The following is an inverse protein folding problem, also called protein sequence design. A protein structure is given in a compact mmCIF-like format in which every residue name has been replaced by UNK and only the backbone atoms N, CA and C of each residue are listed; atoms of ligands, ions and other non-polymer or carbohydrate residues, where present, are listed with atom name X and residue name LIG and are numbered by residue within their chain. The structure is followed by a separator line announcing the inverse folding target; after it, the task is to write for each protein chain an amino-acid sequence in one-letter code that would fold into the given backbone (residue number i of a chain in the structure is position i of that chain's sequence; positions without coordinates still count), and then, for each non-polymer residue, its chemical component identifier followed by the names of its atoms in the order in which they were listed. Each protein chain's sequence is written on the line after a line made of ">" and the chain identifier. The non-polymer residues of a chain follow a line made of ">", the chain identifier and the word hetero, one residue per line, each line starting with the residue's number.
data_IF_457116783867
#
_entry.id   IF_457116783867
#
_cell.length_a   1.000
_cell.length_b   1.000
_cell.length_c   1.000
_cell.angle_alpha   90.00
_cell.angle_beta   90.00
_cell.angle_gamma   90.00
#
_symmetry.space_group_name_H-M   'P 1'
#
loop_
_entity.id
_entity.type
_entity.pdbx_description
1 polymer ?
#
# COMPACT_ATOMS: atom_id res chain seq x y z
N UNK A 1 27.92 3.57 2.75
CA UNK A 1 27.10 4.58 3.30
C UNK A 1 26.62 5.25 4.69
N UNK A 2 27.15 6.02 5.43
CA UNK A 2 26.55 5.76 6.71
C UNK A 2 25.35 6.49 6.87
N UNK A 3 24.70 5.51 8.09
CA UNK A 3 23.36 5.85 7.81
C UNK A 3 23.09 7.34 8.68
N UNK A 4 21.85 7.56 8.36
CA UNK A 4 21.44 9.14 9.22
C UNK A 4 21.29 8.61 10.80
N UNK A 5 21.43 9.77 11.47
CA UNK A 5 21.54 9.73 13.04
C UNK A 5 19.84 9.99 13.25
N UNK A 6 19.56 9.55 14.77
CA UNK A 6 18.10 9.93 14.84
C UNK A 6 17.72 11.08 14.64
N UNK A 7 18.69 12.10 15.51
CA UNK A 7 18.44 13.57 15.13
C UNK A 7 17.92 14.05 13.40
N UNK A 8 19.16 13.41 12.59
CA UNK A 8 18.98 13.87 11.36
C UNK A 8 17.70 13.21 10.41
N UNK A 9 17.11 12.10 11.38
CA UNK A 9 15.87 11.17 10.46
C UNK A 9 14.95 12.33 11.08
N UNK A 10 14.39 13.14 12.27
CA UNK A 10 13.59 13.67 12.53
C UNK A 10 13.56 14.88 11.71
N UNK A 11 15.10 15.83 11.54
CA UNK A 11 15.09 17.06 10.71
C UNK A 11 14.17 16.24 9.86
N UNK A 12 15.01 15.15 9.00
CA UNK A 12 14.17 14.81 7.65
C UNK A 12 12.69 14.34 7.27
N UNK A 13 11.82 14.20 8.47
CA UNK A 13 10.89 13.64 8.45
C UNK A 13 10.10 15.28 8.99
N UNK A 14 10.71 16.09 9.47
CA UNK A 14 10.23 17.13 9.93
C UNK A 14 9.98 18.07 8.14
N UNK A 15 10.77 18.47 7.52
CA UNK A 15 11.36 18.62 5.98
C UNK A 15 9.65 17.87 4.95
N UNK A 16 10.07 16.56 4.99
CA UNK A 16 8.80 15.86 4.11
C UNK A 16 7.61 16.18 5.29
N UNK A 17 7.03 16.37 5.90
CA UNK A 17 5.81 16.57 6.73
C UNK A 17 5.19 18.05 6.74
N UNK A 18 6.06 19.13 6.32
CA UNK A 18 5.63 20.57 6.10
C UNK A 18 5.72 20.44 4.59
N UNK A 19 6.45 20.09 3.61
CA UNK A 19 6.30 20.23 2.21
C UNK A 19 4.93 19.46 1.90
N UNK A 20 4.24 18.05 2.66
CA UNK A 20 3.14 17.19 2.26
C UNK A 20 1.93 18.46 2.71
N UNK A 21 2.32 18.89 4.15
CA UNK A 21 1.06 19.74 4.80
C UNK A 21 1.06 21.05 3.66
N UNK A 22 2.12 21.89 3.61
CA UNK A 22 2.20 23.43 3.09
C UNK A 22 2.24 23.52 1.59
N UNK A 23 2.82 22.53 1.09
CA UNK A 23 3.30 22.69 -0.38
C UNK A 23 4.71 22.92 -0.68
N UNK A 24 5.66 23.40 0.56
CA UNK A 24 6.55 24.30 0.61
C UNK A 24 7.39 24.00 1.52
N UNK A 25 8.40 23.71 1.35
CA UNK A 25 9.71 23.27 2.99
C UNK A 25 9.75 24.00 3.53
N UNK A 26 10.00 24.30 4.91
CA UNK A 26 9.80 24.15 6.19
C UNK A 26 11.21 25.69 6.31
N UNK A 27 11.19 26.43 7.09
CA UNK A 27 12.14 27.92 7.20
C UNK A 27 13.61 26.74 8.23
N UNK A 28 14.28 27.29 8.38
CA UNK A 28 14.99 27.09 9.77
C UNK A 28 14.45 27.24 10.79
N UNK A 29 13.76 28.84 11.14
CA UNK A 29 13.10 29.13 12.20
C UNK A 29 12.02 27.65 12.08
N UNK A 30 10.94 27.15 11.13
CA UNK A 30 10.09 26.45 11.51
C UNK A 30 10.61 25.17 12.29
N UNK A 31 12.04 24.86 11.53
CA UNK A 31 12.85 23.40 12.08
C UNK A 31 12.80 23.66 13.41
N UNK A 32 13.49 24.92 13.93
CA UNK A 32 13.90 25.11 15.21
C UNK A 32 12.67 24.73 16.21
N UNK A 33 11.51 25.66 15.21
CA UNK A 33 10.21 25.55 16.53
C UNK A 33 9.61 24.06 16.94
N UNK A 34 9.61 23.44 15.61
CA UNK A 34 9.11 22.35 15.62
C UNK A 34 9.82 21.11 15.99
N UNK A 35 11.50 21.20 15.99
CA UNK A 35 12.46 20.22 16.72
C UNK A 35 12.92 20.31 18.12
N UNK A 36 12.56 21.96 18.32
CA UNK A 36 13.05 22.51 20.14
C UNK A 36 14.10 22.91 19.81
N UNK A 37 15.28 23.11 18.85
CA UNK A 37 16.39 23.25 18.70
C UNK A 37 16.58 24.90 19.30
N UNK A 38 17.76 24.96 19.96
CA UNK A 38 17.92 26.64 20.72
C UNK A 38 18.34 27.25 19.94
N UNK A 39 18.88 27.56 18.38
CA UNK A 39 19.47 27.95 17.87
C UNK A 39 19.53 27.38 16.42
N UNK A 40 18.83 28.45 15.62
CA UNK A 40 19.44 28.28 13.58
C UNK A 40 20.39 27.72 13.60
N UNK A 41 21.64 27.94 14.14
CA UNK A 41 22.68 26.76 13.64
C UNK A 41 22.47 25.50 14.09
N UNK A 42 22.37 25.28 15.07
CA UNK A 42 21.72 23.64 15.02
C UNK A 42 20.83 22.59 14.42
N UNK A 43 19.79 23.48 13.68
CA UNK A 43 19.49 23.41 12.42
C UNK A 43 20.26 23.21 10.96
N UNK A 44 21.34 24.25 11.34
CA UNK A 44 21.67 24.19 9.40
C UNK A 44 22.82 22.92 10.18
N UNK A 45 23.14 23.09 11.03
CA UNK A 45 24.45 21.48 10.89
C UNK A 45 23.95 20.05 10.55
N UNK A 46 22.51 20.46 11.21
CA UNK A 46 22.02 18.88 10.48
C UNK A 46 21.18 18.87 8.68
N UNK A 47 20.94 19.96 8.44
CA UNK A 47 21.04 20.23 6.80
C UNK A 47 22.29 19.53 6.19
N UNK A 48 22.97 20.68 6.67
CA UNK A 48 24.53 20.30 6.24
C UNK A 48 24.44 19.20 5.79
N UNK A 49 23.96 17.85 7.06
CA UNK A 49 24.58 16.57 7.10
C UNK A 49 23.90 16.45 6.60
N UNK A 50 22.33 16.32 6.31
CA UNK A 50 21.67 15.90 5.28
C UNK A 50 21.74 16.08 3.55
N UNK A 51 22.29 17.26 3.37
CA UNK A 51 23.31 17.58 1.78
C UNK A 51 23.93 16.81 1.72
N UNK A 52 25.13 16.51 2.21
CA UNK A 52 26.37 16.22 2.11
C UNK A 52 26.17 14.28 2.32
N UNK A 53 24.82 14.11 2.98
CA UNK A 53 24.76 12.43 2.28
C UNK A 53 23.63 12.24 1.25
N UNK A 54 23.41 13.21 0.35
CA UNK A 54 22.59 13.48 -0.75
C UNK A 54 20.94 13.14 -0.20
N UNK A 55 20.37 13.66 0.50
CA UNK A 55 18.96 13.43 1.37
C UNK A 55 18.37 14.71 0.44
N UNK A 56 19.28 15.73 0.63
CA UNK A 56 18.15 16.80 0.45
C UNK A 56 19.51 18.00 -0.29
N UNK A 57 18.68 19.12 -0.90
CA UNK A 57 19.52 19.95 -1.79
C UNK A 57 19.12 21.39 -0.96
N UNK A 58 20.28 22.15 -0.77
CA UNK A 58 19.96 23.71 -0.17
C UNK A 58 20.21 24.57 -0.96
N UNK A 59 19.37 25.61 -1.84
CA UNK A 59 19.40 26.86 -2.25
C UNK A 59 20.23 27.76 -1.48
N UNK A 60 21.03 28.55 -1.55
CA UNK A 60 22.13 29.27 -0.96
C UNK A 60 20.77 30.65 -1.65
N UNK A 61 21.04 31.32 -0.28
CA UNK A 61 20.04 32.78 -0.56
C UNK A 61 18.29 32.48 -0.06
N UNK A 62 17.92 31.83 -0.53
CA UNK A 62 16.37 31.15 -0.25
C UNK A 62 16.42 30.65 0.64
N UNK A 63 14.96 31.71 1.41
CA UNK A 63 14.50 31.23 3.03
C UNK A 63 14.05 29.44 2.75
N UNK A 64 13.28 29.71 2.16
CA UNK A 64 12.61 27.85 1.57
C UNK A 64 13.51 27.09 0.46
N UNK A 65 14.89 26.98 0.36
CA UNK A 65 15.30 26.87 -0.14
C UNK A 65 15.93 25.28 -0.19
N UNK A 66 15.10 24.46 0.92
CA UNK A 66 15.20 23.08 0.82
C UNK A 66 14.44 22.32 -0.55
N UNK A 67 15.24 21.62 -1.03
CA UNK A 67 14.85 20.47 -1.59
C UNK A 67 15.06 19.55 -1.84
N UNK A 68 13.97 18.55 -1.45
CA UNK A 68 14.38 16.61 -1.28
C UNK A 68 15.08 16.35 -2.77
N UNK A 69 15.90 15.44 -2.16
CA UNK A 69 16.58 14.68 -3.38
C UNK A 69 15.66 13.53 -3.98
N UNK A 70 16.24 12.54 -5.66
CA UNK A 70 15.50 11.49 -5.69
C UNK A 70 15.74 10.27 -4.57
N UNK A 71 16.62 10.68 -3.91
CA UNK A 71 16.91 9.66 -2.75
C UNK A 71 16.03 9.49 -1.58
N UNK A 72 15.29 10.92 -1.46
CA UNK A 72 13.92 11.32 -0.24
C UNK A 72 12.73 11.57 -0.95
N UNK A 73 12.94 11.25 -2.24
CA UNK A 73 11.72 11.43 -2.66
C UNK A 73 10.87 9.82 -2.30
N UNK A 74 10.04 10.24 -1.31
CA UNK A 74 9.73 8.84 -1.45
C UNK A 74 9.38 8.01 -3.06
N UNK A 75 10.09 7.06 -2.97
CA UNK A 75 10.16 6.13 -4.19
C UNK A 75 8.00 6.01 -4.21
N UNK A 76 7.72 6.86 -5.09
CA UNK A 76 6.15 6.18 -5.07
C UNK A 76 6.29 4.47 -4.79
N UNK A 77 5.66 4.02 -4.18
CA UNK A 77 5.28 2.62 -3.94
C UNK A 77 4.68 2.38 -4.75
N UNK A 78 5.32 1.61 -5.98
CA UNK A 78 4.23 0.95 -6.64
C UNK A 78 3.71 0.41 -6.62
N UNK A 79 2.52 -0.07 -6.62
CA UNK A 79 1.50 -1.59 -6.10
C UNK A 79 1.55 -1.92 -7.07
N UNK A 80 1.53 -3.18 -7.42
CA UNK A 80 1.48 -4.28 -8.64
C UNK A 80 -0.77 -4.67 -8.81
N UNK A 81 -1.05 -4.14 -9.80
CA UNK A 81 -2.68 -4.71 -10.44
C UNK A 81 -2.00 -6.48 -11.20
N UNK A 82 -2.80 -7.30 -10.12
CA UNK A 82 -2.90 -8.18 -10.56
C UNK A 82 -4.14 -8.37 -11.48
N UNK A 83 -3.68 -9.03 -12.97
CA UNK A 83 -5.34 -9.10 -14.03
C UNK A 83 -5.55 -10.43 -13.84
N UNK A 84 -5.23 -11.30 -14.98
CA UNK A 84 -6.10 -13.11 -15.04
C UNK A 84 -4.41 -13.74 -14.46
N UNK A 85 -4.99 -14.26 -13.15
CA UNK A 85 -3.89 -15.22 -12.84
C UNK A 85 -3.92 -16.58 -13.65
N UNK A 86 -2.65 -16.89 -14.05
CA UNK A 86 -2.00 -18.09 -15.12
C UNK A 86 -2.24 -19.31 -14.09
N UNK A 87 -2.82 -20.21 -14.79
CA UNK A 87 -3.30 -21.67 -14.18
C UNK A 87 -1.51 -22.11 -13.27
N UNK A 88 -2.04 -22.88 -12.30
CA UNK A 88 -0.38 -23.14 -11.52
C UNK A 88 0.39 -21.77 -11.28
N UNK A 89 0.43 -20.69 -11.16
CA UNK A 89 1.07 -19.37 -11.08
C UNK A 89 0.82 -19.11 -9.62
N UNK A 90 1.44 -18.50 -8.89
CA UNK A 90 0.92 -17.60 -7.15
C UNK A 90 0.45 -16.49 -8.30
N UNK A 91 -0.46 -15.91 -7.29
CA UNK A 91 -1.31 -14.94 -7.75
C UNK A 91 -0.37 -13.32 -8.06
N UNK A 92 0.89 -13.45 -7.12
CA UNK A 92 1.61 -12.15 -7.39
C UNK A 92 3.11 -12.95 -8.13
N UNK A 93 2.94 -13.64 -9.24
CA UNK A 93 3.71 -14.06 -10.26
C UNK A 93 3.68 -12.86 -11.22
N UNK A 94 5.10 -12.82 -11.84
CA UNK A 94 5.55 -11.64 -12.73
C UNK A 94 4.48 -11.48 -13.94
N UNK A 95 4.02 -12.66 -14.33
CA UNK A 95 3.04 -12.73 -15.54
C UNK A 95 2.04 -12.59 -14.96
N UNK A 96 1.51 -12.31 -13.79
CA UNK A 96 0.38 -11.79 -13.27
C UNK A 96 -0.03 -10.79 -13.59
N UNK A 97 1.10 -9.94 -13.21
CA UNK A 97 0.95 -8.34 -12.92
C UNK A 97 0.63 -7.60 -14.10
N UNK A 98 -0.35 -7.31 -14.76
CA UNK A 98 -0.86 -6.37 -15.44
C UNK A 98 -0.14 -4.59 -15.50
N UNK A 99 0.07 -4.13 -14.85
CA UNK A 99 0.50 -2.97 -14.13
C UNK A 99 1.22 -2.47 -12.99
N UNK A 100 1.92 -1.71 -12.72
CA UNK A 100 2.21 -1.22 -11.54
C UNK A 100 1.97 0.58 -11.60
N UNK A 101 1.12 0.55 -10.40
CA UNK A 101 0.19 2.10 -10.13
C UNK A 101 1.04 2.96 -9.07
N UNK A 102 1.39 4.18 -9.31
CA UNK A 102 1.86 4.59 -8.34
C UNK A 102 1.04 5.00 -6.84
N UNK A 103 1.87 4.92 -6.07
CA UNK A 103 0.92 4.40 -4.37
C UNK A 103 1.22 5.53 -3.76
N UNK A 104 0.17 6.10 -3.19
CA UNK A 104 0.43 7.05 -2.07
C UNK A 104 -0.26 6.36 -0.56
N UNK A 105 0.45 6.47 0.31
CA UNK A 105 -0.08 5.62 1.77
C UNK A 105 -1.37 6.31 2.34
N UNK A 106 -1.53 7.67 1.91
CA UNK A 106 -2.38 8.30 2.39
C UNK A 106 -4.04 8.06 1.78
N UNK A 107 -4.02 6.82 1.14
CA UNK A 107 -5.13 6.81 0.41
C UNK A 107 -6.55 5.69 0.60
N UNK A 108 -5.24 4.44 1.58
CA UNK A 108 -6.22 3.59 2.08
C UNK A 108 -5.97 3.86 3.61
N UNK A 109 -6.75 3.34 4.50
CA UNK A 109 -6.41 3.42 6.28
C UNK A 109 -5.80 2.09 6.76
N UNK A 110 -5.76 1.14 5.77
CA UNK A 110 -5.06 -0.23 6.39
C UNK A 110 -3.99 -0.49 4.68
N UNK A 111 -2.53 -0.99 5.64
CA UNK A 111 -1.90 -1.24 4.65
C UNK A 111 -2.60 -2.97 3.80
N UNK A 112 -2.00 -2.63 2.43
CA UNK A 112 -2.43 -3.71 1.46
C UNK A 112 -0.71 -3.89 0.58
N UNK A 113 -0.92 -5.16 -0.14
CA UNK A 113 0.33 -5.23 -1.07
C UNK A 113 -0.04 -5.34 -2.41
N UNK A 114 -1.22 -5.66 -3.17
CA UNK A 114 -1.07 -5.53 -4.12
C UNK A 114 -3.30 -4.96 -4.43
N UNK A 115 -3.33 -4.71 -5.81
CA UNK A 115 -4.53 -4.79 -6.24
C UNK A 115 -4.88 -5.94 -7.13
N UNK A 116 -5.84 -6.53 -6.99
CA UNK A 116 -6.43 -7.29 -7.66
C UNK A 116 -7.54 -6.66 -9.14
N UNK A 117 -8.01 -7.00 -10.28
CA UNK A 117 -8.92 -7.16 -11.34
C UNK A 117 -10.00 -7.97 -11.23
N UNK A 118 -10.83 -7.11 -10.99
CA UNK A 118 -12.40 -8.17 -10.58
C UNK A 118 -12.58 -8.72 -12.10
N UNK A 119 -13.12 -9.56 -12.25
CA UNK A 119 -13.89 -10.44 -13.25
C UNK A 119 -15.07 -11.04 -13.18
N UNK A 120 -16.06 -10.53 -13.79
CA UNK A 120 -17.67 -10.97 -13.56
C UNK A 120 -18.02 -9.86 -12.50
N UNK A 121 -19.09 -10.68 -11.89
CA UNK A 121 -20.48 -10.36 -11.53
C UNK A 121 -20.48 -10.59 -9.92
N UNK A 122 -19.71 -11.84 -9.86
CA UNK A 122 -19.85 -12.77 -8.48
C UNK A 122 -19.95 -11.82 -7.15
N UNK A 123 -19.72 -10.85 -7.07
CA UNK A 123 -19.97 -9.85 -5.76
C UNK A 123 -20.36 -8.55 -6.07
N UNK A 124 -21.58 -8.21 -7.46
CA UNK A 124 -22.02 -6.99 -7.19
C UNK A 124 -22.97 -6.23 -6.10
N UNK A 125 -23.32 -7.42 -5.77
CA UNK A 125 -24.58 -7.18 -4.24
C UNK A 125 -23.91 -6.16 -2.88
N UNK A 126 -22.49 -6.16 -2.99
CA UNK A 126 -21.34 -5.98 -2.22
C UNK A 126 -20.82 -4.95 -2.90
N UNK A 127 -21.38 -3.97 -3.59
CA UNK A 127 -21.05 -3.27 -4.68
C UNK A 127 -19.09 -3.52 -5.01
N UNK A 128 -18.76 -4.58 -5.39
CA UNK A 128 -18.01 -4.92 -6.28
C UNK A 128 -18.22 -5.45 -7.60
N UNK A 129 -18.00 -4.39 -8.87
CA UNK A 129 -18.34 -4.35 -10.08
C UNK A 129 -16.79 -5.01 -10.69
N UNK A 130 -17.15 -6.12 -11.93
CA UNK A 130 -16.28 -6.22 -12.91
C UNK A 130 -15.49 -5.02 -13.25
N UNK A 131 -14.11 -5.05 -13.43
CA UNK A 131 -12.88 -4.29 -13.57
C UNK A 131 -12.37 -3.39 -12.50
N UNK A 132 -13.40 -3.38 -11.13
CA UNK A 132 -12.91 -3.01 -10.23
C UNK A 132 -11.11 -2.94 -9.54
N UNK A 133 -10.87 -2.28 -8.66
CA UNK A 133 -9.44 -2.30 -8.49
C UNK A 133 -9.66 -2.92 -6.40
N UNK A 134 -9.61 -4.19 -6.52
CA UNK A 134 -9.82 -4.49 -4.84
C UNK A 134 -8.46 -4.44 -4.52
N UNK A 135 -8.17 -3.68 -3.59
CA UNK A 135 -7.01 -3.58 -2.48
C UNK A 135 -7.02 -4.95 -1.69
N UNK A 136 -5.91 -5.67 -2.12
CA UNK A 136 -5.82 -6.63 -1.02
C UNK A 136 -4.40 -6.52 -0.27
N UNK A 137 -5.12 -6.75 0.82
CA UNK A 137 -3.71 -7.28 2.20
C UNK A 137 -3.08 -8.90 2.42
N UNK A 138 -2.24 -9.31 1.64
CA UNK A 138 -1.78 -10.59 1.89
C UNK A 138 -2.11 -11.36 3.25
N UNK A 139 -2.58 -12.35 3.53
CA UNK A 139 -3.01 -12.95 5.02
C UNK A 139 -3.52 -14.53 4.63
N UNK A 140 -3.34 -15.08 5.44
CA UNK A 140 -4.01 -16.01 5.66
C UNK A 140 -4.82 -16.16 6.61
N UNK A 141 -4.82 -14.84 7.81
CA UNK A 141 -5.49 -14.87 8.94
C UNK A 141 -7.07 -14.39 8.55
N UNK A 142 -8.41 -14.79 8.42
CA UNK A 142 -9.35 -14.33 8.02
C UNK A 142 -10.28 -14.70 8.81
N UNK A 143 -11.60 -13.89 8.82
CA UNK A 143 -12.33 -13.92 10.04
C UNK A 143 -13.95 -14.12 9.00
N UNK A 144 -14.51 -14.88 9.78
CA UNK A 144 -16.09 -15.05 9.02
C UNK A 144 -16.81 -13.40 8.80
N UNK A 145 -17.07 -13.46 7.58
CA UNK A 145 -17.93 -12.18 6.96
C UNK A 145 -16.74 -11.15 5.84
N UNK A 146 -15.28 -11.67 6.34
CA UNK A 146 -14.35 -10.96 5.57
C UNK A 146 -14.46 -11.18 4.06
N UNK A 147 -14.24 -10.44 2.95
CA UNK A 147 -14.19 -10.45 1.72
C UNK A 147 -13.10 -11.27 0.73
N UNK A 148 -12.30 -12.31 0.78
CA UNK A 148 -11.60 -13.28 0.59
C UNK A 148 -10.93 -13.07 -0.87
N UNK A 149 -9.75 -12.89 -1.06
CA UNK A 149 -9.51 -14.42 -2.51
C UNK A 149 -8.83 -15.93 -2.20
N UNK A 150 -9.42 -16.34 -2.33
CA UNK A 150 -9.50 -17.66 -2.41
C UNK A 150 -8.88 -18.22 -3.65
N UNK A 151 -7.91 -19.41 -3.53
CA UNK A 151 -7.38 -20.06 -4.77
C UNK A 151 -7.86 -21.55 -4.48
N UNK A 152 -8.51 -22.06 -5.43
CA UNK A 152 -8.71 -23.55 -5.22
C UNK A 152 -8.16 -23.88 -6.68
N UNK A 153 -7.57 -25.18 -6.25
CA UNK A 153 -6.33 -25.67 -7.61
C UNK A 153 -5.41 -24.31 -8.38
N UNK A 154 -6.09 -24.33 -9.79
CA UNK A 154 -5.49 -22.84 -10.35
C UNK A 154 -6.30 -22.05 -10.83
N UNK A 155 -7.41 -21.54 -9.91
CA UNK A 155 -8.51 -20.58 -10.40
C UNK A 155 -8.75 -19.73 -8.62
N UNK A 156 -8.50 -18.42 -9.06
CA UNK A 156 -8.50 -17.39 -8.39
C UNK A 156 -10.05 -16.73 -8.17
N UNK A 157 -10.58 -16.70 -6.99
CA UNK A 157 -12.01 -16.34 -6.67
C UNK A 157 -11.75 -14.89 -5.86
N UNK A 158 -13.17 -14.17 -5.76
CA UNK A 158 -13.39 -13.07 -4.48
C UNK A 158 -14.73 -13.28 -3.91
N UNK A 159 -14.74 -13.58 -3.00
CA UNK A 159 -16.42 -14.33 -2.22
C UNK A 159 -16.38 -13.71 -0.74
N UNK A 160 -17.29 -13.61 -0.04
CA UNK A 160 -17.12 -13.42 1.31
C UNK A 160 -16.73 -15.22 1.87
N UNK A 161 -15.84 -14.82 3.53
CA UNK A 161 -15.71 -16.41 3.74
C UNK A 161 -16.19 -16.46 4.85
N UNK A 162 -16.82 -17.97 5.22
CA UNK A 162 -17.35 -18.31 6.34
C UNK A 162 -16.58 -19.89 6.56
N UNK A 163 -16.50 -20.21 7.82
CA UNK A 163 -15.80 -21.30 8.23
C UNK A 163 -16.38 -21.51 9.62
N UNK A 164 -17.17 -22.93 9.50
CA UNK A 164 -17.52 -23.96 10.65
C UNK A 164 -17.15 -24.83 10.60
N UNK A 165 -16.41 -25.45 11.70
CA UNK A 165 -15.57 -26.43 12.01
C UNK A 165 -14.83 -26.91 10.70
N UNK A 166 -14.58 -28.00 10.61
CA UNK A 166 -13.83 -28.60 9.18
C UNK A 166 -14.13 -27.74 7.80
N UNK A 167 -15.43 -26.90 7.87
CA UNK A 167 -16.04 -26.61 6.49
C UNK A 167 -15.78 -24.95 6.25
N UNK A 168 -14.74 -24.44 5.15
CA UNK A 168 -14.99 -23.17 4.61
C UNK A 168 -15.96 -23.12 3.72
N UNK A 169 -17.14 -22.37 3.72
CA UNK A 169 -18.15 -21.90 2.72
C UNK A 169 -17.39 -20.25 1.80
N UNK A 170 -17.14 -20.70 0.56
CA UNK A 170 -16.75 -19.22 -0.08
C UNK A 170 -18.09 -18.60 -0.68
N UNK A 171 -18.68 -17.40 -0.47
CA UNK A 171 -20.05 -17.44 -0.70
C UNK A 171 -20.09 -15.81 -1.48
N UNK A 172 -20.68 -16.03 -2.50
CA UNK A 172 -20.91 -14.81 -3.75
C UNK A 172 -22.00 -14.02 -2.63
N UNK A 173 -21.63 -12.63 -3.62
CA UNK A 173 -22.72 -11.50 -3.08
C UNK A 173 -23.51 -11.24 -4.39
N UNK A 174 -24.30 -12.30 -5.10
CA UNK A 174 -25.00 -12.18 -6.27
C UNK A 174 -25.88 -13.42 -6.24
N UNK A 175 -26.89 -13.38 -6.39
CA UNK A 175 -27.71 -15.01 -6.27
C UNK A 175 -27.49 -15.57 -7.55
N UNK A 176 -27.37 -15.12 -8.79
CA UNK A 176 -26.96 -15.86 -10.33
C UNK A 176 -25.84 -16.60 -10.11
N UNK A 177 -24.81 -16.62 -8.64
CA UNK A 177 -23.73 -17.43 -8.85
C UNK A 177 -23.80 -18.61 -7.08
N UNK A 178 -23.16 -19.57 -7.49
CA UNK A 178 -23.53 -20.72 -6.79
C UNK A 178 -22.23 -20.44 -5.37
N UNK A 179 -22.94 -20.80 -4.15
CA UNK A 179 -21.68 -20.96 -3.09
C UNK A 179 -20.87 -22.20 -3.14
N UNK A 180 -19.41 -21.59 -2.88
CA UNK A 180 -18.38 -23.23 -2.92
C UNK A 180 -18.67 -23.52 -1.72
N UNK A 181 -18.63 -25.21 -1.46
CA UNK A 181 -18.14 -25.61 -0.45
C UNK A 181 -16.78 -26.25 -0.18
N UNK A 182 -15.82 -26.44 0.72
CA UNK A 182 -14.60 -26.81 0.86
C UNK A 182 -14.34 -27.07 2.02
N UNK A 183 -13.48 -28.32 1.86
CA UNK A 183 -13.03 -28.66 3.47
C UNK A 183 -11.43 -28.71 3.37
N UNK A 184 -11.61 -27.65 4.85
CA UNK A 184 -9.84 -27.27 5.19
C UNK A 184 -8.74 -27.95 4.93
N UNK A 185 -9.12 -29.39 5.30
CA UNK A 185 -8.27 -30.27 4.68
C UNK A 185 -7.85 -30.75 3.06
N UNK A 186 -8.55 -30.19 2.08
CA UNK A 186 -8.59 -29.88 0.38
C UNK A 186 -7.19 -29.82 -0.01
N UNK A 187 -6.59 -30.21 -0.55
CA UNK A 187 -5.29 -29.78 -1.07
C UNK A 187 -5.87 -29.25 -2.31
N UNK A 188 -4.59 -28.16 -2.42
CA UNK A 188 -5.39 -26.97 -3.55
C UNK A 188 -5.90 -25.82 -3.28
N UNK A 189 -6.26 -25.68 -1.85
CA UNK A 189 -7.23 -24.51 -1.55
C UNK A 189 -6.24 -23.61 -0.59
N UNK A 190 -6.48 -22.60 -0.99
CA UNK A 190 -5.25 -21.54 0.19
C UNK A 190 -6.17 -20.27 0.10
N UNK A 191 -6.08 -19.66 1.05
CA UNK A 191 -6.27 -17.98 1.62
C UNK A 191 -5.18 -17.19 0.83
N UNK A 192 -5.10 -16.24 -0.20
CA UNK A 192 -3.92 -15.45 -0.48
C UNK A 192 -4.00 -14.03 -0.16
N UNK A 193 -5.14 -13.71 0.38
CA UNK A 193 -5.29 -12.12 0.88
C UNK A 193 -6.89 -11.85 1.43
N UNK A 194 -6.98 -11.32 2.13
CA UNK A 194 -8.61 -10.07 2.18
C UNK A 194 -7.85 -8.78 1.64
N UNK A 195 -9.48 -8.39 1.05
CA UNK A 195 -9.83 -7.37 0.68
C UNK A 195 -10.37 -6.12 1.97
N UNK A 196 -9.45 -4.87 1.62
CA UNK A 196 -9.06 -3.67 2.81
C UNK A 196 -9.88 -2.71 2.33
N UNK A 197 -10.28 -2.57 0.93
CA UNK A 197 -10.95 -1.71 0.36
C UNK A 197 -11.09 -1.94 -1.42
N UNK A 198 -11.91 -0.80 -2.47
CA UNK A 198 -11.58 -0.61 -3.81
C UNK A 198 -11.50 0.63 -4.17
N UNK A 199 -11.10 0.76 -5.60
CA UNK A 199 -11.04 1.66 -6.51
C UNK A 199 -11.98 1.82 -7.75
N UNK A 200 -12.57 2.47 -7.98
CA UNK A 200 -13.14 2.10 -9.36
C UNK A 200 -12.72 3.06 -10.25
N UNK A 201 -12.40 3.18 -11.50
CA UNK A 201 -12.30 4.65 -12.48
C UNK A 201 -13.85 4.42 -13.39
N UNK A 202 -13.93 5.36 -13.24
CA UNK A 202 -15.66 5.75 -14.52
C UNK A 202 -14.79 6.31 -15.72
#
# INVERSE_FOLDING_TARGET
>A
MKELTIQQKKVLQCIKFYIKKTGFPPTRADICRELGFKSPNAAESHLRALEKKCYITIENGASRGINLTEKTAEKSQTIPVIGLVAAGSPTLADENIEKHIPYQESLFLSDFDYFLRVKGLSMKDAGIMEDDLVAIKKTSEVRNGDIVVARIDDEVTLKYFQSSGNQIKLIPANDDFDEIYINKETEGFFIEGKSVGLIREN
#
